data_IF_667880869437
#
_entry.id   IF_667880869437
#
_cell.length_a   1.000
_cell.length_b   1.000
_cell.length_c   1.000
_cell.angle_alpha   90.00
_cell.angle_beta   90.00
_cell.angle_gamma   90.00
#
_symmetry.space_group_name_H-M   'P 1'
#
loop_
_entity.id
_entity.type
_entity.pdbx_description
1 polymer ?
#
# COMPACT_ATOMS: atom_id res chain seq x y z
N UNK A 1 -5.11 -8.74 0.78
CA UNK A 1 -5.96 -7.89 -0.05
C UNK A 1 -6.79 -9.14 -1.69
N UNK A 2 -7.76 -9.69 -1.17
CA UNK A 2 -7.91 -10.59 -2.07
C UNK A 2 -8.30 -10.45 -2.98
N UNK A 3 -9.21 -8.86 -3.43
CA UNK A 3 -10.34 -8.19 -4.68
C UNK A 3 -9.32 -7.91 -5.10
N UNK A 4 -8.33 -8.40 -6.25
CA UNK A 4 -6.83 -8.10 -7.37
C UNK A 4 -7.77 -9.39 -8.52
N UNK A 5 -7.30 -8.89 -9.67
CA UNK A 5 -7.33 -10.02 -10.71
C UNK A 5 -6.34 -11.07 -10.66
N UNK A 6 -5.48 -11.13 -9.91
CA UNK A 6 -4.64 -12.25 -10.13
C UNK A 6 -4.06 -12.60 -8.44
N UNK A 7 -4.87 -13.26 -7.78
CA UNK A 7 -4.94 -13.25 -6.75
C UNK A 7 -3.55 -14.58 -6.36
N UNK A 8 -2.74 -14.44 -5.46
CA UNK A 8 -1.81 -15.63 -5.05
C UNK A 8 -1.50 -15.62 -4.38
N UNK A 9 -1.36 -17.12 -3.49
CA UNK A 9 -0.97 -17.46 -2.06
C UNK A 9 0.59 -17.07 -1.71
N UNK A 10 0.73 -17.13 -0.23
CA UNK A 10 1.96 -16.62 0.08
C UNK A 10 2.68 -14.70 0.07
N UNK A 11 1.59 -14.08 -0.24
CA UNK A 11 1.64 -12.86 -0.34
C UNK A 11 2.65 -11.85 0.61
N UNK A 12 2.49 -10.79 0.55
CA UNK A 12 3.47 -9.97 1.80
C UNK A 12 1.96 -9.44 2.26
N UNK A 13 2.31 -9.59 4.25
CA UNK A 13 1.58 -8.97 4.95
C UNK A 13 1.78 -6.77 5.07
N UNK A 14 0.57 -6.71 5.85
CA UNK A 14 0.62 -5.17 5.22
C UNK A 14 1.64 -4.51 6.90
N UNK A 15 1.82 -5.27 7.77
CA UNK A 15 3.36 -5.04 8.38
C UNK A 15 4.98 -5.61 7.94
N UNK A 16 4.50 -6.08 6.76
CA UNK A 16 6.26 -6.57 6.08
C UNK A 16 6.15 -5.13 4.98
N UNK A 17 5.11 -4.76 4.29
CA UNK A 17 5.00 -3.66 3.20
C UNK A 17 5.15 -2.23 4.02
N UNK A 18 5.17 -1.88 5.25
CA UNK A 18 4.82 -1.01 5.84
C UNK A 18 6.54 -0.32 6.04
N UNK A 19 7.27 -1.26 6.40
CA UNK A 19 8.60 -0.99 6.93
C UNK A 19 9.18 -0.92 5.19
N UNK A 20 9.09 -1.01 4.14
CA UNK A 20 10.17 -1.06 2.67
C UNK A 20 9.54 0.44 2.24
N UNK A 21 7.89 0.80 2.47
CA UNK A 21 7.77 2.16 2.01
C UNK A 21 8.59 3.29 2.65
N UNK A 22 8.08 3.21 3.84
CA UNK A 22 9.07 4.14 4.78
C UNK A 22 10.83 4.06 4.72
N UNK A 23 11.15 2.81 4.44
CA UNK A 23 13.05 2.97 3.74
C UNK A 23 13.28 3.13 2.62
N UNK A 24 12.30 3.17 1.41
CA UNK A 24 11.81 3.72 0.12
C UNK A 24 11.58 5.20 0.23
N UNK A 25 11.25 5.90 1.06
CA UNK A 25 10.91 7.25 1.38
C UNK A 25 11.76 8.07 1.96
N UNK A 26 12.60 7.29 2.76
CA UNK A 26 14.36 8.11 3.23
C UNK A 26 15.42 8.02 1.65
N UNK A 27 14.63 6.98 0.85
CA UNK A 27 16.43 7.14 -0.22
C UNK A 27 15.27 8.07 -1.53
N UNK A 28 14.63 8.92 -1.34
CA UNK A 28 14.13 9.83 -2.06
C UNK A 28 12.71 9.53 -3.14
N UNK A 29 11.81 8.80 -2.09
CA UNK A 29 10.71 8.53 -2.95
C UNK A 29 9.86 9.84 -3.68
N UNK A 30 9.91 9.93 -5.01
CA UNK A 30 9.35 11.17 -5.71
C UNK A 30 7.78 10.94 -6.09
N UNK A 31 7.16 9.71 -5.83
CA UNK A 31 5.73 8.74 -5.98
C UNK A 31 5.49 7.77 -6.04
N UNK A 32 4.29 7.43 -6.17
CA UNK A 32 4.29 6.19 -5.77
C UNK A 32 2.57 5.72 -6.33
N UNK A 33 2.32 4.95 -7.25
CA UNK A 33 1.05 4.07 -7.89
C UNK A 33 0.83 2.84 -7.22
N UNK A 34 -0.53 3.39 -6.92
CA UNK A 34 -1.47 1.59 -6.19
C UNK A 34 -2.29 1.26 -7.38
N UNK A 35 -1.82 0.08 -7.82
CA UNK A 35 -2.83 -0.50 -8.69
C UNK A 35 -3.31 -1.76 -8.64
N UNK A 36 -4.21 -2.69 -9.56
CA UNK A 36 -4.39 -3.30 -9.26
C UNK A 36 -5.28 -3.98 -8.29
N UNK A 37 -6.30 -2.96 -7.80
CA UNK A 37 -7.56 -2.93 -7.07
C UNK A 37 -8.78 -3.39 -7.68
N UNK A 38 -9.58 -3.98 -7.13
CA UNK A 38 -10.56 -4.58 -8.25
C UNK A 38 -11.87 -4.42 -7.11
N UNK A 39 -12.22 -3.13 -6.95
CA UNK A 39 -13.09 -3.01 -5.64
C UNK A 39 -14.52 -3.40 -6.18
N UNK A 40 -15.04 -4.04 -7.46
CA UNK A 40 -16.43 -4.78 -7.71
C UNK A 40 -16.05 -6.35 -7.42
N UNK A 41 -15.02 -6.66 -7.21
CA UNK A 41 -15.29 -7.93 -6.51
C UNK A 41 -14.39 -8.06 -4.80
N UNK A 42 -14.25 -7.25 -4.33
CA UNK A 42 -13.89 -7.22 -2.65
C UNK A 42 -15.02 -7.45 -2.21
N UNK A 43 -14.91 -8.08 -0.74
CA UNK A 43 -15.47 -9.26 -0.18
C UNK A 43 -16.49 -7.45 0.70
N UNK A 44 -17.52 -8.13 1.60
CA UNK A 44 -18.77 -7.13 2.08
C UNK A 44 -18.09 -5.84 3.27
N UNK A 45 -16.74 -6.11 3.41
CA UNK A 45 -15.99 -5.34 4.25
C UNK A 45 -15.12 -4.57 3.94
N UNK A 46 -14.91 -4.32 2.28
CA UNK A 46 -14.03 -3.58 1.48
C UNK A 46 -12.79 -3.55 1.87
N UNK A 47 -12.00 -4.77 2.25
CA UNK A 47 -10.94 -4.79 3.04
C UNK A 47 -9.61 -4.93 2.31
N UNK A 48 -10.05 -5.10 1.19
CA UNK A 48 -8.70 -4.72 0.17
C UNK A 48 -8.64 -3.03 -0.33
N UNK A 49 -9.88 -2.38 -0.63
CA UNK A 49 -10.09 -1.12 -0.78
C UNK A 49 -9.57 -0.27 0.30
N UNK A 50 -10.04 -0.78 1.42
CA UNK A 50 -9.44 -0.35 3.15
C UNK A 50 -8.20 -0.05 3.11
N UNK A 51 -7.24 -1.58 2.60
CA UNK A 51 -5.92 -1.75 2.87
C UNK A 51 -5.15 -0.67 1.77
N UNK A 52 -5.92 -0.76 0.40
CA UNK A 52 -5.31 0.37 -0.36
C UNK A 52 -5.00 1.43 -0.10
N UNK A 53 -6.31 1.90 0.02
CA UNK A 53 -6.30 3.71 0.63
C UNK A 53 -5.60 3.66 1.71
N UNK A 54 -5.13 2.36 2.89
CA UNK A 54 -4.41 2.96 4.14
C UNK A 54 -2.93 2.96 3.44
N UNK A 55 -2.23 1.85 2.55
CA UNK A 55 -0.73 2.15 1.94
C UNK A 55 -0.49 3.80 1.21
N UNK A 56 -1.59 3.95 0.38
CA UNK A 56 -1.56 5.01 0.06
C UNK A 56 -1.24 6.39 1.15
N UNK A 57 -1.82 6.16 2.10
CA UNK A 57 -2.01 6.75 3.16
C UNK A 57 -0.43 7.04 4.03
N UNK A 58 -0.22 5.72 4.22
CA UNK A 58 1.01 5.74 5.23
C UNK A 58 2.15 6.01 4.10
N UNK A 59 2.23 6.12 3.03
CA UNK A 59 3.18 6.00 1.52
C UNK A 59 3.17 7.98 1.59
N UNK A 60 2.30 8.46 1.16
CA UNK A 60 2.43 10.18 1.79
C UNK A 60 2.77 10.96 2.99
N UNK A 61 2.52 9.98 4.14
CA UNK A 61 2.92 10.20 5.28
C UNK A 61 4.78 10.35 5.42
N UNK A 62 5.16 8.41 4.86
CA UNK A 62 6.40 8.76 4.94
C UNK A 62 7.64 9.44 4.06
N UNK A 63 6.74 10.04 2.51
CA UNK A 63 7.20 10.64 2.38
C UNK A 63 7.61 12.36 2.46
N UNK A 64 6.44 12.80 3.81
CA UNK A 64 6.63 14.26 3.78
C UNK A 64 7.61 13.93 5.43
N UNK A 65 7.28 12.89 6.10
CA UNK A 65 8.57 12.54 7.11
C UNK A 65 10.05 12.49 7.19
N UNK A 66 10.31 12.21 5.43
CA UNK A 66 11.96 11.80 4.60
C UNK A 66 12.58 13.48 4.74
N UNK A 67 11.50 14.43 4.09
CA UNK A 67 11.77 15.55 3.66
C UNK A 67 12.48 16.45 4.83
N UNK A 68 12.02 16.21 6.16
CA UNK A 68 12.32 16.92 7.30
C UNK A 68 13.61 16.19 8.01
N UNK A 69 14.06 15.36 6.97
CA UNK A 69 15.65 15.41 7.50
C UNK A 69 16.68 15.77 7.04
#
# INVERSE_FOLDING_TARGET
MPAVLGPTPGGLRVEQVLPIIRSLAKEGLVGMDLVEVAPSIDLSNAITSITAGRLMVNAMVAGLQSQNR
#
